data_IF_293944097859
#
_entry.id   IF_293944097859
#
_cell.length_a   1.000
_cell.length_b   1.000
_cell.length_c   1.000
_cell.angle_alpha   90.00
_cell.angle_beta   90.00
_cell.angle_gamma   90.00
#
_symmetry.space_group_name_H-M   'P 1'
#
loop_
_entity.id
_entity.type
_entity.pdbx_description
1 polymer ?
#
# COMPACT_ATOMS: atom_id res chain seq x y z
N UNK A 1 -52.68 5.81 10.05
CA UNK A 1 -52.08 5.23 11.34
C UNK A 1 -51.71 6.81 11.93
N UNK A 2 -51.91 6.54 13.29
CA UNK A 2 -51.78 7.63 14.80
C UNK A 2 -50.48 7.69 14.78
N UNK A 3 -50.61 9.02 15.45
CA UNK A 3 -49.05 9.70 15.26
C UNK A 3 -48.20 8.73 16.38
N UNK A 4 -48.77 8.21 17.21
CA UNK A 4 -48.02 7.43 17.79
C UNK A 4 -47.28 6.53 17.17
N UNK A 5 -47.99 5.39 16.84
CA UNK A 5 -47.16 4.08 15.77
C UNK A 5 -46.18 4.81 14.67
N UNK A 6 -46.24 6.31 13.91
CA UNK A 6 -45.45 6.52 13.39
C UNK A 6 -43.93 7.21 14.62
N UNK A 7 -44.06 7.56 15.24
CA UNK A 7 -42.97 7.83 16.42
C UNK A 7 -42.16 6.34 16.62
N UNK A 8 -42.86 5.60 16.81
CA UNK A 8 -42.47 4.32 17.00
C UNK A 8 -41.66 3.65 16.42
N UNK A 9 -41.70 3.66 15.11
CA UNK A 9 -41.09 3.64 13.85
C UNK A 9 -39.88 4.35 13.58
N UNK A 10 -40.18 5.84 13.66
CA UNK A 10 -39.30 7.20 13.11
C UNK A 10 -38.32 7.24 14.21
N UNK A 11 -38.23 7.18 15.38
CA UNK A 11 -37.68 7.76 16.41
C UNK A 11 -36.46 6.39 16.33
N UNK A 12 -36.37 5.13 16.52
CA UNK A 12 -35.02 4.59 16.52
C UNK A 12 -34.58 4.26 14.72
N UNK A 13 -35.14 4.96 14.12
CA UNK A 13 -34.64 5.01 12.77
C UNK A 13 -34.04 6.44 13.05
N UNK A 14 -34.49 7.45 13.69
CA UNK A 14 -33.70 8.65 13.59
C UNK A 14 -32.41 8.40 14.14
N UNK A 15 -32.71 7.67 15.82
CA UNK A 15 -31.35 7.62 16.45
C UNK A 15 -30.19 7.00 15.96
N UNK A 16 -30.19 5.98 15.02
CA UNK A 16 -29.66 5.18 14.55
C UNK A 16 -28.81 5.80 13.36
N UNK A 17 -29.50 6.65 12.62
CA UNK A 17 -28.85 7.82 11.58
C UNK A 17 -27.84 8.73 12.40
N UNK A 18 -28.14 9.54 13.59
CA UNK A 18 -27.41 10.46 14.22
C UNK A 18 -26.46 9.66 14.73
N UNK A 19 -26.31 8.06 15.09
CA UNK A 19 -25.02 7.39 15.69
C UNK A 19 -23.85 7.51 14.16
N UNK A 20 -25.00 6.18 13.32
CA UNK A 20 -24.36 5.21 12.54
C UNK A 20 -24.12 5.96 11.35
N UNK A 21 -24.45 7.08 10.54
CA UNK A 21 -24.14 7.92 9.56
C UNK A 21 -22.93 8.54 9.56
N UNK A 22 -22.60 9.48 10.89
CA UNK A 22 -21.86 9.82 11.28
C UNK A 22 -20.32 8.75 11.45
N UNK A 23 -20.40 7.51 12.26
CA UNK A 23 -19.12 6.56 12.12
C UNK A 23 -18.85 6.33 10.47
N UNK A 24 -20.20 6.13 9.91
CA UNK A 24 -19.83 5.61 8.57
C UNK A 24 -19.03 6.19 7.93
N UNK A 25 -19.59 7.82 7.70
CA UNK A 25 -18.55 9.03 7.23
C UNK A 25 -17.58 8.98 7.47
N UNK A 26 -16.91 9.21 9.05
CA UNK A 26 -15.45 9.01 9.19
C UNK A 26 -15.04 7.72 8.48
N UNK A 27 -15.63 6.75 8.81
CA UNK A 27 -14.88 5.53 8.40
C UNK A 27 -14.46 5.35 6.92
N UNK A 28 -15.48 6.05 6.12
CA UNK A 28 -15.72 6.45 4.07
C UNK A 28 -14.33 7.32 4.03
N UNK A 29 -14.04 8.75 4.58
CA UNK A 29 -13.41 9.16 4.78
C UNK A 29 -11.83 9.34 5.09
N UNK A 30 -12.13 7.97 6.06
CA UNK A 30 -10.63 7.68 6.71
C UNK A 30 -9.82 6.31 5.58
N UNK A 31 -11.01 5.71 4.89
CA UNK A 31 -10.47 4.68 4.06
C UNK A 31 -9.68 5.33 2.84
N UNK A 32 -10.75 6.28 2.19
CA UNK A 32 -10.35 7.31 0.88
C UNK A 32 -9.04 7.99 1.36
N UNK A 33 -8.83 8.44 2.23
CA UNK A 33 -7.45 9.06 2.62
C UNK A 33 -6.53 7.69 2.88
N UNK A 34 -6.64 6.73 3.65
CA UNK A 34 -5.43 6.13 3.41
C UNK A 34 -4.93 5.56 1.76
N UNK A 35 -6.50 5.29 1.11
CA UNK A 35 -5.80 4.89 -0.54
C UNK A 35 -5.24 6.06 -1.21
N UNK A 36 -5.76 7.05 -0.79
CA UNK A 36 -5.02 8.34 -1.52
C UNK A 36 -4.21 8.84 -1.01
N UNK A 37 -3.17 8.40 0.24
CA UNK A 37 -2.33 8.76 0.63
C UNK A 37 -0.95 7.24 -0.63
N UNK A 38 -0.27 8.34 -1.04
CA UNK A 38 1.02 7.58 -2.69
C UNK A 38 1.58 7.11 -1.11
N UNK A 39 2.41 7.07 -2.02
CA UNK A 39 4.05 6.77 -1.08
C UNK A 39 4.31 7.98 -0.36
N UNK A 40 4.69 7.24 0.86
CA UNK A 40 4.79 8.89 2.05
C UNK A 40 6.44 8.72 1.72
N UNK A 41 6.99 9.54 2.28
CA UNK A 41 8.21 10.25 2.18
C UNK A 41 9.33 9.41 2.80
N UNK A 42 8.62 8.35 3.92
CA UNK A 42 9.44 7.20 4.42
C UNK A 42 9.69 5.96 3.40
N UNK A 43 8.81 6.08 2.89
CA UNK A 43 8.94 4.74 1.50
C UNK A 43 9.43 4.94 -0.07
N UNK A 44 9.88 6.04 0.07
CA UNK A 44 10.10 7.05 -0.92
C UNK A 44 11.62 6.69 -0.64
N UNK A 45 12.06 7.34 0.35
CA UNK A 45 13.92 7.05 0.82
C UNK A 45 14.02 5.17 0.81
N UNK A 46 13.27 4.61 1.41
CA UNK A 46 13.28 3.23 1.10
C UNK A 46 13.57 2.89 -0.30
N UNK A 47 12.75 3.51 -1.41
CA UNK A 47 12.70 3.33 -2.94
C UNK A 47 13.67 3.64 -3.56
N UNK A 48 14.77 4.45 -2.89
CA UNK A 48 15.87 5.57 -3.41
C UNK A 48 16.97 4.53 -3.01
N UNK A 49 16.83 3.83 -1.44
CA UNK A 49 17.72 3.10 -1.34
C UNK A 49 17.86 1.74 -1.74
N UNK A 50 16.71 1.19 -2.59
CA UNK A 50 16.89 0.04 -3.23
C UNK A 50 17.16 0.39 -4.55
N UNK A 51 16.76 1.04 -4.96
CA UNK A 51 17.63 1.68 -6.31
C UNK A 51 18.89 1.33 -6.73
N UNK A 52 19.65 2.19 -5.54
CA UNK A 52 21.13 2.50 -5.22
C UNK A 52 21.48 0.96 -5.08
N UNK A 53 21.10 -0.15 -4.33
CA UNK A 53 21.23 -1.08 -4.05
C UNK A 53 20.92 -1.89 -5.39
N UNK A 54 20.15 -1.88 -6.30
CA UNK A 54 20.06 -2.18 -7.36
C UNK A 54 21.28 -2.35 -8.14
N UNK A 55 21.55 -1.13 -8.25
CA UNK A 55 22.63 -0.38 -9.26
C UNK A 55 24.00 -0.85 -9.10
N UNK A 56 23.93 -0.78 -7.61
CA UNK A 56 25.27 -1.69 -7.31
C UNK A 56 25.79 -3.28 -7.46
N UNK A 57 24.53 -3.91 -6.94
CA UNK A 57 24.38 -4.76 -7.33
C UNK A 57 24.97 -5.66 -8.41
N UNK A 58 24.64 -4.70 -9.83
CA UNK A 58 24.30 -5.04 -10.84
C UNK A 58 25.93 -4.63 -11.93
N UNK A 59 26.84 -3.70 -10.90
CA UNK A 59 27.88 -3.57 -11.40
C UNK A 59 28.71 -4.68 -10.52
N UNK A 60 28.39 -4.86 -9.54
CA UNK A 60 29.18 -6.02 -9.01
C UNK A 60 29.00 -7.47 -9.86
N UNK A 61 27.99 -7.63 -10.46
CA UNK A 61 27.68 -8.78 -11.40
C UNK A 61 27.90 -9.12 -12.43
N UNK A 62 28.58 -7.60 -13.05
CA UNK A 62 29.29 -7.58 -14.08
C UNK A 62 30.46 -7.82 -14.06
N UNK A 63 31.05 -6.75 -12.96
CA UNK A 63 32.39 -7.63 -12.41
C UNK A 63 32.87 -8.91 -12.28
N UNK A 64 31.47 -9.88 -11.74
CA UNK A 64 31.78 -11.18 -11.37
C UNK A 64 31.67 -12.00 -12.67
N UNK A 65 31.20 -11.35 -13.67
CA UNK A 65 30.68 -11.97 -14.97
C UNK A 65 32.47 -11.53 -15.48
N UNK A 66 32.74 -10.38 -15.36
CA UNK A 66 34.19 -10.47 -16.18
C UNK A 66 35.11 -11.01 -16.02
N UNK A 67 35.34 -11.42 -14.20
CA UNK A 67 36.46 -12.38 -13.38
C UNK A 67 36.26 -13.79 -13.93
N UNK A 68 34.37 -14.67 -13.44
CA UNK A 68 34.95 -15.84 -14.64
C UNK A 68 34.65 -16.11 -15.98
N UNK A 69 34.80 -14.48 -16.70
CA UNK A 69 35.31 -14.86 -18.15
C UNK A 69 36.48 -15.31 -18.39
N UNK A 70 37.55 -14.38 -17.66
CA UNK A 70 38.50 -14.41 -16.99
C UNK A 70 39.43 -15.96 -16.55
N UNK A 71 38.50 -16.10 -16.07
CA UNK A 71 39.08 -17.64 -14.88
C UNK A 71 38.89 -18.95 -15.39
N UNK A 72 37.25 -18.83 -15.49
CA UNK A 72 36.97 -20.00 -15.93
C UNK A 72 36.12 -20.02 -17.74
N UNK A 73 36.44 -20.15 -19.06
CA UNK A 73 35.98 -19.22 -20.05
C UNK A 73 35.16 -20.17 -20.84
N UNK A 74 34.36 -21.62 -19.94
CA UNK A 74 33.19 -22.70 -20.37
C UNK A 74 32.27 -22.02 -19.37
N UNK A 75 32.38 -21.22 -18.26
CA UNK A 75 31.40 -21.36 -17.31
C UNK A 75 29.96 -21.40 -17.37
N UNK A 76 29.85 -20.56 -18.61
CA UNK A 76 28.27 -19.75 -19.25
C UNK A 76 27.70 -21.38 -20.00
N UNK A 77 28.64 -22.72 -20.35
CA UNK A 77 28.01 -23.66 -20.88
C UNK A 77 27.63 -24.87 -19.91
N UNK A 78 28.08 -24.69 -18.33
CA UNK A 78 27.67 -25.46 -17.02
C UNK A 78 26.47 -25.20 -16.35
N UNK A 79 25.85 -24.17 -16.69
CA UNK A 79 24.40 -23.53 -16.38
C UNK A 79 23.01 -24.24 -17.04
#
# INVERSE_FOLDING_TARGET
>A
MDEGMLAIIVAPLLLFLIFVAPIWLILHYRSKKQVAQGISDEEYGTLVELAERAEKMAERIHTLEAILDSDSPDWRNKV
#
